data_IF_278327072144
#
_entry.id   IF_278327072144
#
_cell.length_a   1.000
_cell.length_b   1.000
_cell.length_c   1.000
_cell.angle_alpha   90.00
_cell.angle_beta   90.00
_cell.angle_gamma   90.00
#
_symmetry.space_group_name_H-M   'P 1'
#
loop_
_entity.id
_entity.type
_entity.pdbx_description
1 polymer ?
#
# COMPACT_ATOMS: atom_id res chain seq x y z
N UNK A 1 26.97 -28.87 12.86
CA UNK A 1 25.76 -28.02 12.47
C UNK A 1 26.60 -26.71 11.65
N UNK A 2 25.80 -26.47 9.72
CA UNK A 2 26.27 -24.88 10.15
C UNK A 2 25.85 -23.76 10.29
N UNK A 3 26.48 -22.83 10.44
CA UNK A 3 26.22 -21.52 11.43
C UNK A 3 24.99 -20.88 10.42
N UNK A 4 25.25 -21.35 9.23
CA UNK A 4 24.60 -19.84 7.98
C UNK A 4 23.21 -20.90 7.28
N UNK A 5 22.57 -20.78 7.15
CA UNK A 5 21.86 -21.85 6.52
C UNK A 5 21.97 -21.30 4.72
N UNK A 6 22.05 -20.26 4.36
CA UNK A 6 22.63 -19.83 3.09
C UNK A 6 23.61 -18.48 3.05
N UNK A 7 24.67 -19.11 2.29
CA UNK A 7 25.50 -18.24 1.84
C UNK A 7 25.53 -17.40 0.25
N UNK A 8 25.48 -15.93 0.11
CA UNK A 8 25.86 -15.62 -1.17
C UNK A 8 27.18 -15.30 -1.33
N UNK A 9 27.47 -15.64 -2.44
CA UNK A 9 29.64 -15.38 -2.19
C UNK A 9 29.77 -14.84 -3.63
N UNK A 10 30.85 -13.56 -3.15
CA UNK A 10 31.57 -13.00 -4.34
C UNK A 10 30.51 -11.97 -5.29
N UNK A 11 29.12 -11.98 -4.53
CA UNK A 11 28.64 -10.49 -4.88
C UNK A 11 28.92 -9.11 -4.57
N UNK A 12 28.02 -8.63 -5.88
CA UNK A 12 28.39 -7.20 -5.91
C UNK A 12 27.62 -6.30 -4.91
N UNK A 13 27.88 -5.93 -3.62
CA UNK A 13 26.74 -5.91 -2.82
C UNK A 13 26.18 -3.70 -3.00
N UNK A 14 25.39 -4.09 -2.80
CA UNK A 14 24.85 -2.21 -3.03
C UNK A 14 23.55 -2.29 -2.14
N UNK A 15 23.73 -1.93 -0.66
CA UNK A 15 23.59 -1.97 0.74
C UNK A 15 21.98 -1.02 0.75
N UNK A 16 22.00 0.32 -0.16
CA UNK A 16 21.09 1.19 -0.39
C UNK A 16 21.42 2.57 1.13
N UNK A 17 22.61 2.42 1.34
CA UNK A 17 22.74 3.80 2.13
C UNK A 17 23.71 4.29 1.93
N UNK A 18 23.57 4.88 0.62
CA UNK A 18 24.94 5.44 0.02
C UNK A 18 26.30 5.06 -0.12
N UNK A 19 26.13 4.44 0.40
CA UNK A 19 27.45 3.41 0.55
C UNK A 19 28.38 3.11 -1.06
N UNK A 20 29.23 3.54 -1.15
CA UNK A 20 29.61 2.86 -2.76
C UNK A 20 29.72 1.29 -2.60
N UNK A 21 29.26 0.67 -3.67
CA UNK A 21 29.53 -0.43 -4.31
C UNK A 21 30.56 -1.30 -3.71
N UNK A 22 30.82 -2.54 -3.44
CA UNK A 22 31.96 -3.16 -2.94
C UNK A 22 31.58 -4.53 -3.32
N UNK A 23 32.58 -5.39 -3.83
CA UNK A 23 32.38 -7.32 -3.59
C UNK A 23 32.43 -7.53 -2.09
N UNK A 24 31.60 -8.52 -1.98
CA UNK A 24 31.43 -9.04 -0.97
C UNK A 24 30.37 -10.30 -0.53
N UNK A 25 30.67 -11.45 0.77
CA UNK A 25 29.76 -12.18 0.79
C UNK A 25 28.75 -11.87 1.48
N UNK A 26 27.66 -12.43 1.61
CA UNK A 26 26.64 -12.08 2.36
C UNK A 26 25.88 -13.62 3.33
N UNK A 27 26.08 -13.53 4.54
CA UNK A 27 25.55 -15.20 4.99
C UNK A 27 23.95 -14.40 5.78
N UNK A 28 23.05 -15.81 5.74
CA UNK A 28 21.55 -15.69 6.15
C UNK A 28 21.47 -16.84 7.17
N UNK A 29 21.37 -16.18 8.40
CA UNK A 29 20.43 -17.50 9.45
C UNK A 29 19.35 -16.97 9.98
N UNK A 30 18.16 -17.73 9.83
CA UNK A 30 17.04 -17.68 10.85
C UNK A 30 16.47 -16.83 9.94
N UNK A 31 16.42 -16.50 8.62
CA UNK A 31 15.70 -15.51 7.73
C UNK A 31 16.02 -14.37 8.07
N UNK A 32 17.46 -14.04 8.29
CA UNK A 32 17.73 -12.37 8.63
C UNK A 32 19.06 -12.75 8.41
N UNK A 33 19.76 -11.08 7.26
CA UNK A 33 21.24 -10.85 7.03
C UNK A 33 21.84 -11.10 8.68
N UNK A 34 23.34 -12.20 8.72
CA UNK A 34 23.71 -12.29 9.64
C UNK A 34 25.10 -12.11 9.64
N UNK A 35 25.93 -12.01 8.51
CA UNK A 35 26.98 -11.29 8.55
C UNK A 35 27.69 -10.70 7.25
N UNK A 36 27.88 -9.54 6.55
CA UNK A 36 28.40 -9.68 5.55
C UNK A 36 29.95 -9.58 5.59
N UNK A 37 30.91 -9.96 4.32
CA UNK A 37 31.92 -10.08 4.74
C UNK A 37 32.66 -10.61 3.48
N UNK A 38 34.27 -11.36 3.82
CA UNK A 38 34.00 -12.52 3.94
C UNK A 38 34.06 -13.57 4.69
N UNK A 39 33.35 -14.77 4.22
CA UNK A 39 33.07 -15.86 5.07
C UNK A 39 33.42 -17.26 4.27
N UNK A 40 34.32 -18.17 5.09
CA UNK A 40 34.25 -19.45 4.73
C UNK A 40 32.53 -20.17 4.09
N UNK A 41 32.81 -21.15 3.01
CA UNK A 41 31.95 -21.65 2.47
C UNK A 41 31.62 -22.78 3.49
N UNK A 42 32.31 -23.64 4.14
CA UNK A 42 32.09 -24.70 5.07
C UNK A 42 31.06 -23.77 6.30
N UNK A 43 31.13 -22.59 6.33
CA UNK A 43 30.10 -22.13 7.48
C UNK A 43 28.66 -22.26 7.23
N UNK A 44 28.04 -22.28 5.89
CA UNK A 44 27.03 -22.20 5.59
C UNK A 44 26.30 -23.91 5.06
N UNK A 45 25.62 -23.95 5.15
CA UNK A 45 24.40 -25.11 4.64
C UNK A 45 24.15 -25.58 3.02
N UNK A 46 24.14 -23.83 2.82
CA UNK A 46 23.85 -24.19 1.09
C UNK A 46 24.71 -22.60 0.60
N UNK A 47 25.95 -22.83 -0.13
CA UNK A 47 26.57 -21.57 -1.13
C UNK A 47 25.59 -21.38 -2.25
N UNK A 48 25.39 -20.14 -2.46
CA UNK A 48 24.88 -19.68 -3.73
C UNK A 48 26.32 -18.86 -4.50
N UNK A 49 26.69 -19.21 -5.61
CA UNK A 49 27.68 -18.28 -6.28
C UNK A 49 26.94 -16.90 -7.04
N UNK A 50 27.22 -15.77 -6.47
CA UNK A 50 26.62 -14.63 -6.38
C UNK A 50 27.77 -13.48 -7.51
N UNK A 51 28.86 -14.55 -8.08
CA UNK A 51 30.26 -13.62 -8.58
C UNK A 51 29.24 -12.79 -10.18
N UNK A 52 29.71 -11.81 -10.15
CA UNK A 52 29.17 -11.34 -11.27
C UNK A 52 28.09 -10.56 -11.47
N UNK A 53 26.77 -11.09 -10.31
CA UNK A 53 25.75 -10.46 -9.88
C UNK A 53 25.83 -9.44 -9.22
N UNK A 54 24.84 -8.95 -9.03
CA UNK A 54 24.25 -7.55 -7.71
C UNK A 54 23.52 -7.99 -6.39
N UNK A 55 23.72 -7.93 -5.38
CA UNK A 55 22.89 -8.20 -4.14
C UNK A 55 22.90 -6.78 -3.56
N UNK A 56 21.28 -6.78 -3.55
CA UNK A 56 20.68 -5.71 -3.18
C UNK A 56 19.49 -6.00 -2.49
N UNK A 57 18.94 -5.30 -1.79
CA UNK A 57 17.25 -4.86 -1.20
C UNK A 57 16.53 -5.24 -1.79
N UNK A 58 15.80 -6.36 -1.66
CA UNK A 58 14.49 -6.11 -2.67
C UNK A 58 13.47 -4.60 -2.69
N UNK A 59 13.34 -4.75 -4.31
CA UNK A 59 12.46 -3.25 -4.57
C UNK A 59 11.27 -3.38 -3.39
N UNK A 60 10.55 -2.53 -2.94
CA UNK A 60 9.48 -1.87 -2.45
C UNK A 60 7.95 -1.44 -3.23
N UNK A 61 7.51 -2.06 -4.13
CA UNK A 61 6.58 -1.67 -5.12
C UNK A 61 5.34 -0.73 -3.78
N UNK A 62 5.34 0.62 -4.03
CA UNK A 62 4.49 1.71 -3.13
C UNK A 62 3.33 1.54 -3.92
N UNK A 63 2.87 1.30 -4.82
CA UNK A 63 1.65 1.28 -5.73
C UNK A 63 1.35 0.46 -6.60
N UNK A 64 0.72 -0.80 -6.04
CA UNK A 64 0.00 -1.46 -6.69
C UNK A 64 -1.80 -1.91 -6.30
N UNK A 65 -2.40 -2.81 -7.26
CA UNK A 65 -3.96 -2.99 -6.71
C UNK A 65 -3.84 -4.66 -7.02
N UNK A 66 -3.21 -4.95 -6.35
CA UNK A 66 -3.05 -6.77 -5.77
C UNK A 66 -4.00 -6.71 -4.79
N UNK A 67 -4.94 -6.22 -4.39
CA UNK A 67 -5.65 -6.27 -2.99
C UNK A 67 -6.75 -7.38 -3.41
N UNK A 68 -7.06 -8.06 -4.64
CA UNK A 68 -7.91 -9.01 -4.71
C UNK A 68 -6.39 -10.31 -5.28
N UNK A 69 -5.98 -10.03 -6.37
CA UNK A 69 -4.87 -10.65 -6.69
C UNK A 69 -4.13 -12.14 -5.90
N UNK A 70 -3.50 -10.77 -5.07
CA UNK A 70 -2.93 -11.61 -3.72
C UNK A 70 -3.16 -13.24 -3.26
N UNK A 71 -4.80 -13.15 -3.33
CA UNK A 71 -4.98 -14.55 -2.85
C UNK A 71 -5.15 -15.59 -3.95
N UNK A 72 -4.95 -15.50 -4.95
CA UNK A 72 -4.84 -16.17 -6.51
C UNK A 72 -2.94 -16.27 -6.42
N UNK A 73 -2.77 -15.34 -6.89
CA UNK A 73 -1.57 -15.02 -7.31
C UNK A 73 -0.51 -14.97 -6.13
N UNK A 74 -0.39 -15.39 -4.91
CA UNK A 74 0.48 -15.21 -4.03
C UNK A 74 1.67 -14.49 -4.10
N UNK A 75 2.40 -14.80 -4.97
CA UNK A 75 3.36 -14.19 -5.11
C UNK A 75 3.84 -13.32 -6.02
N UNK A 76 2.64 -12.36 -6.23
CA UNK A 76 2.34 -10.93 -7.67
C UNK A 76 3.75 -11.64 -8.12
N UNK A 77 3.61 -12.62 -9.01
CA UNK A 77 4.47 -13.04 -10.26
C UNK A 77 5.13 -12.26 -10.97
N UNK A 78 4.47 -11.41 -11.06
CA UNK A 78 4.97 -10.24 -12.23
C UNK A 78 6.49 -8.96 -11.78
N UNK A 79 5.66 -8.71 -10.33
CA UNK A 79 6.54 -7.88 -9.71
C UNK A 79 7.71 -8.62 -9.06
N UNK A 80 7.64 -9.97 -8.83
CA UNK A 80 8.82 -10.59 -8.02
C UNK A 80 9.76 -11.01 -9.30
N UNK A 81 9.20 -11.23 -10.09
CA UNK A 81 10.05 -11.62 -11.39
C UNK A 81 10.80 -10.02 -11.65
N UNK A 82 10.90 -9.05 -11.20
CA UNK A 82 11.19 -8.20 -11.19
C UNK A 82 12.05 -7.38 -10.27
N UNK A 83 12.10 -8.23 -9.11
CA UNK A 83 13.25 -8.42 -8.09
C UNK A 83 11.94 -7.36 -6.71
N UNK A 84 10.84 -7.31 -7.24
CA UNK A 84 9.99 -7.17 -5.77
C UNK A 84 9.86 -8.00 -4.63
N UNK A 85 10.20 -7.47 -3.85
CA UNK A 85 9.96 -8.29 -2.97
C UNK A 85 8.98 -7.57 -1.90
N UNK A 86 8.07 -6.71 -1.94
CA UNK A 86 7.52 -5.88 -0.75
C UNK A 86 6.22 -5.34 -1.84
N UNK A 87 5.14 -5.26 -1.59
CA UNK A 87 4.02 -4.92 -2.39
C UNK A 87 3.18 -3.68 -1.34
N UNK A 88 2.44 -2.92 -1.42
CA UNK A 88 1.43 -1.81 -1.15
C UNK A 88 0.28 -1.68 -1.54
N UNK A 89 -0.81 -2.57 -1.03
CA UNK A 89 -1.97 -2.46 -1.66
C UNK A 89 -3.41 -1.13 -0.84
N UNK A 90 -4.12 -1.44 -1.73
CA UNK A 90 -5.38 -0.49 -1.08
C UNK A 90 -5.16 1.29 -1.43
N UNK A 91 -4.21 1.13 -2.13
CA UNK A 91 -3.88 2.23 -2.94
C UNK A 91 -5.13 3.27 -3.89
N UNK A 92 -5.17 4.57 -3.92
CA UNK A 92 -6.17 5.93 -4.39
C UNK A 92 -7.47 5.66 -3.59
N UNK A 93 -7.81 5.42 -2.45
CA UNK A 93 -8.81 5.25 -1.56
C UNK A 93 -9.48 3.68 -1.71
N UNK A 94 -9.32 3.16 -3.29
CA UNK A 94 -9.99 1.60 -3.16
C UNK A 94 -9.60 0.57 -2.07
N UNK A 95 -10.37 -0.24 -1.86
CA UNK A 95 -10.11 -1.26 -0.85
C UNK A 95 -11.47 -2.40 -1.08
N UNK A 96 -11.26 -3.59 -0.40
CA UNK A 96 -12.10 -4.60 -0.11
C UNK A 96 -12.82 -4.61 1.40
N UNK A 97 -12.28 -3.49 2.69
CA UNK A 97 -12.52 -3.46 3.87
C UNK A 97 -12.28 -1.98 4.08
N UNK A 98 -13.00 -1.62 4.97
CA UNK A 98 -14.48 -2.63 5.67
C UNK A 98 -15.27 -2.93 4.36
N UNK A 99 -16.11 -3.81 4.26
CA UNK A 99 -17.07 -4.17 3.62
C UNK A 99 -18.63 -5.03 4.07
N UNK A 100 -19.59 -4.56 3.47
CA UNK A 100 -20.78 -5.87 4.04
C UNK A 100 -21.03 -6.18 3.03
N UNK A 101 -21.58 -7.85 3.22
CA UNK A 101 -21.68 -9.07 2.08
C UNK A 101 -22.49 -8.27 0.64
N UNK A 102 -23.17 -7.07 1.53
CA UNK A 102 -24.51 -6.79 -0.02
C UNK A 102 -23.75 -5.32 -0.81
N UNK A 103 -22.36 -5.02 -0.05
CA UNK A 103 -21.61 -4.18 -0.99
C UNK A 103 -20.63 -4.38 -1.78
N UNK A 104 -19.63 -6.06 -1.57
CA UNK A 104 -19.07 -6.65 -2.04
C UNK A 104 -19.02 -6.70 -3.65
N UNK A 105 -20.03 -6.73 -4.14
CA UNK A 105 -19.86 -6.68 -5.70
C UNK A 105 -19.45 -5.15 -6.10
N UNK A 106 -20.03 -4.15 -5.49
CA UNK A 106 -19.92 -2.78 -5.81
C UNK A 106 -18.43 -2.65 -5.84
N UNK A 107 -17.85 -2.94 -4.82
CA UNK A 107 -16.31 -2.76 -4.71
C UNK A 107 -15.62 -3.42 -5.47
N UNK A 108 -15.90 -4.96 -6.05
CA UNK A 108 -15.84 -5.61 -7.29
C UNK A 108 -15.79 -4.36 -8.52
N UNK A 109 -17.14 -4.40 -8.85
CA UNK A 109 -16.93 -3.60 -10.28
C UNK A 109 -16.34 -2.13 -10.64
N UNK A 110 -16.51 -2.00 -8.97
CA UNK A 110 -15.48 -0.16 -8.76
C UNK A 110 -14.51 -0.66 -9.84
N UNK A 111 -13.71 -1.68 -8.99
CA UNK A 111 -12.16 -1.83 -9.18
C UNK A 111 -11.98 -2.74 -10.89
N UNK A 112 -12.64 -2.88 -11.32
CA UNK A 112 -12.92 -3.43 -12.45
C UNK A 112 -13.11 -2.43 -13.47
N UNK A 113 -13.96 -1.76 -12.97
CA UNK A 113 -14.11 -0.21 -14.07
C UNK A 113 -12.45 0.68 -14.14
N UNK A 114 -11.52 0.62 -13.14
CA UNK A 114 -10.72 1.19 -13.33
C UNK A 114 -8.84 0.94 -12.98
N UNK A 115 -9.39 -0.44 -12.92
CA UNK A 115 -7.80 -1.68 -12.91
C UNK A 115 -7.89 -3.03 -14.10
N UNK A 116 -9.10 -2.88 -14.54
CA UNK A 116 -9.51 -3.87 -16.08
C UNK A 116 -9.28 -5.40 -15.19
N UNK A 117 -9.33 -5.72 -13.65
CA UNK A 117 -9.79 -6.70 -13.00
C UNK A 117 -11.21 -7.25 -12.93
N UNK A 118 -11.39 -8.42 -13.47
CA UNK A 118 -12.56 -8.89 -13.90
C UNK A 118 -13.54 -9.11 -12.31
N UNK A 119 -14.73 -8.53 -12.19
CA UNK A 119 -15.13 -8.82 -10.94
C UNK A 119 -15.53 -10.09 -10.65
N UNK A 120 -16.21 -10.89 -11.76
CA UNK A 120 -15.86 -12.53 -11.51
C UNK A 120 -14.98 -13.03 -11.14
N UNK A 121 -14.12 -12.69 -11.56
CA UNK A 121 -12.36 -13.06 -11.35
C UNK A 121 -12.32 -12.74 -9.68
N UNK A 122 -12.43 -11.76 -9.36
CA UNK A 122 -12.49 -11.46 -7.91
C UNK A 122 -13.30 -11.92 -6.75
N UNK A 123 -14.60 -12.21 -8.16
CA UNK A 123 -15.79 -12.77 -6.87
C UNK A 123 -15.27 -14.31 -6.37
N UNK A 124 -14.45 -15.16 -7.41
CA UNK A 124 -14.33 -16.53 -7.29
C UNK A 124 -12.60 -16.74 -6.74
N UNK A 125 -11.97 -15.70 -6.72
CA UNK A 125 -10.53 -15.96 -6.09
C UNK A 125 -10.30 -15.50 -4.60
N UNK A 126 -11.62 -14.58 -4.35
CA UNK A 126 -10.96 -14.02 -2.94
C UNK A 126 -11.98 -14.84 -2.03
N UNK A 127 -11.15 -15.09 -0.78
CA UNK A 127 -12.06 -16.02 0.38
C UNK A 127 -13.22 -15.32 1.15
N UNK A 128 -13.06 -13.91 0.96
CA UNK A 128 -14.18 -12.88 1.34
C UNK A 128 -14.88 -13.25 2.61
N UNK A 129 -14.16 -14.30 3.84
CA UNK A 129 -13.98 -14.85 5.01
C UNK A 129 -13.92 -12.77 6.22
N UNK A 130 -13.64 -12.06 5.61
CA UNK A 130 -14.08 -10.79 6.24
C UNK A 130 -14.96 -9.96 6.42
N UNK A 131 -15.43 -9.10 7.08
CA UNK A 131 -16.44 -7.52 7.09
C UNK A 131 -15.27 -6.71 7.78
N UNK A 132 -14.65 -6.61 8.63
CA UNK A 132 -13.82 -5.21 9.08
C UNK A 132 -12.63 -5.62 8.57
N UNK A 133 -11.87 -4.15 8.52
CA UNK A 133 -10.34 -3.90 8.31
C UNK A 133 -9.33 -4.74 8.85
N UNK A 134 -9.44 -4.95 10.33
CA UNK A 134 -8.49 -6.25 11.16
C UNK A 134 -8.92 -7.20 10.36
N UNK A 135 -9.97 -8.10 10.66
CA UNK A 135 -10.15 -9.08 9.80
C UNK A 135 -9.93 -9.36 8.38
N UNK A 136 -9.82 -8.37 7.74
CA UNK A 136 -9.09 -8.47 5.99
C UNK A 136 -7.68 -8.76 5.98
N UNK A 137 -6.62 -8.05 6.99
CA UNK A 137 -5.63 -7.68 7.83
C UNK A 137 -5.19 -9.26 8.03
N UNK A 138 -5.79 -10.22 8.81
CA UNK A 138 -5.74 -11.58 9.38
C UNK A 138 -5.95 -12.64 8.02
N UNK A 139 -6.98 -12.45 7.02
CA UNK A 139 -6.99 -13.28 5.66
C UNK A 139 -6.08 -12.80 5.21
N UNK A 140 -5.76 -12.05 5.07
CA UNK A 140 -3.85 -11.60 4.23
C UNK A 140 -2.86 -12.01 5.06
N UNK A 141 -2.85 -12.56 6.91
CA UNK A 141 -2.13 -12.42 7.19
C UNK A 141 -1.60 -14.35 6.89
N UNK A 142 -2.80 -15.23 6.80
CA UNK A 142 -2.85 -16.50 7.25
C UNK A 142 -2.80 -16.93 5.51
N UNK A 143 -2.84 -16.24 4.45
CA UNK A 143 -2.32 -16.14 3.17
C UNK A 143 -0.86 -16.83 2.76
N UNK A 144 -0.87 -17.91 2.37
CA UNK A 144 1.28 -17.68 2.56
C UNK A 144 1.34 -16.78 1.03
N UNK A 145 2.32 -16.00 1.14
CA UNK A 145 2.65 -15.33 0.30
C UNK A 145 4.30 -15.41 0.23
N UNK A 146 4.68 -15.28 -0.94
CA UNK A 146 6.03 -14.80 -1.38
C UNK A 146 6.82 -13.76 -1.35
N UNK A 147 5.38 -12.60 -1.04
CA UNK A 147 6.10 -11.34 -0.69
C UNK A 147 5.66 -10.29 0.40
N UNK A 148 6.67 -9.87 0.98
CA UNK A 148 5.84 -9.21 2.20
C UNK A 148 4.66 -7.77 1.75
N UNK A 149 3.98 -8.03 2.12
CA UNK A 149 2.54 -7.15 1.61
C UNK A 149 2.13 -5.69 3.13
N UNK A 150 2.12 -4.81 2.78
CA UNK A 150 1.76 -3.77 3.41
C UNK A 150 0.14 -3.55 2.99
N UNK A 151 -0.86 -2.83 3.57
CA UNK A 151 -2.16 -2.60 3.19
C UNK A 151 -2.59 -1.30 4.26
N UNK A 152 -2.67 -0.68 3.31
CA UNK A 152 -3.37 0.94 3.70
C UNK A 152 -5.10 0.51 3.72
N UNK A 153 -5.75 1.84 5.05
CA UNK A 153 -6.80 1.68 4.52
C UNK A 153 -7.62 2.78 3.39
N UNK A 154 -7.74 1.99 2.67
CA UNK A 154 -8.51 3.06 1.81
C UNK A 154 -9.93 3.94 1.75
N UNK A 155 -10.21 5.01 2.20
CA UNK A 155 -10.97 6.05 2.35
C UNK A 155 -11.87 5.50 2.05
N UNK A 156 -12.54 5.24 0.45
CA UNK A 156 -13.43 5.14 -0.19
C UNK A 156 -14.60 4.08 0.22
N UNK A 157 -14.02 3.29 0.86
CA UNK A 157 -14.55 1.96 2.12
C UNK A 157 -14.92 1.93 3.30
N UNK A 158 -13.93 2.84 3.73
CA UNK A 158 -14.26 3.37 5.26
C UNK A 158 -15.34 4.12 5.11
N UNK A 159 -15.60 5.27 4.49
CA UNK A 159 -16.91 6.56 4.27
C UNK A 159 -17.64 5.90 3.94
N UNK A 160 -18.05 4.64 2.86
CA UNK A 160 -19.09 3.68 2.60
C UNK A 160 -19.82 3.28 3.90
N UNK A 161 -18.76 3.06 3.90
CA UNK A 161 -19.08 1.93 5.69
C UNK A 161 -20.52 2.70 7.07
N UNK A 162 -19.23 3.87 7.03
CA UNK A 162 -19.96 4.55 8.28
C UNK A 162 -21.30 5.35 7.63
N UNK A 163 -20.99 6.50 6.58
CA UNK A 163 -22.37 7.07 6.20
C UNK A 163 -22.97 6.34 5.04
N UNK A 164 -22.79 5.04 4.50
CA UNK A 164 -23.64 4.78 3.56
C UNK A 164 -23.25 5.20 2.16
N UNK A 165 -23.45 4.68 1.26
CA UNK A 165 -22.80 5.09 -0.10
C UNK A 165 -23.63 6.25 -0.43
N UNK A 166 -25.26 6.85 -0.31
CA UNK A 166 -25.72 7.66 -1.03
C UNK A 166 -25.56 8.87 0.07
N UNK A 167 -25.07 8.64 1.29
CA UNK A 167 -24.76 9.61 1.78
C UNK A 167 -23.73 10.55 1.49
N UNK A 168 -22.67 9.46 1.31
CA UNK A 168 -20.94 9.45 1.21
C UNK A 168 -20.81 10.29 0.29
N UNK A 169 -21.63 9.97 -1.38
CA UNK A 169 -21.76 10.46 -2.56
C UNK A 169 -22.11 11.87 -2.17
N UNK A 170 -23.28 12.35 -1.41
CA UNK A 170 -24.37 13.31 -1.57
C UNK A 170 -24.05 14.62 -0.72
N UNK A 171 -23.42 14.32 0.62
CA UNK A 171 -22.70 15.30 1.48
C UNK A 171 -21.75 15.14 2.30
N UNK A 172 -21.36 16.36 2.96
CA UNK A 172 -20.09 15.94 3.83
C UNK A 172 -20.58 14.96 5.14
N UNK A 173 -19.62 14.68 5.53
CA UNK A 173 -19.74 13.82 6.51
C UNK A 173 -20.12 14.61 8.33
N UNK A 174 -20.96 14.20 9.10
CA UNK A 174 -21.63 14.83 10.06
C UNK A 174 -20.33 14.92 10.96
N UNK A 175 -20.55 15.37 12.00
CA UNK A 175 -19.10 15.63 13.10
C UNK A 175 -18.64 14.05 13.90
N UNK A 176 -20.22 13.58 14.06
CA UNK A 176 -19.93 12.03 14.59
C UNK A 176 -19.62 10.70 13.25
N UNK A 177 -20.21 11.35 12.22
CA UNK A 177 -19.51 10.65 11.23
C UNK A 177 -18.15 9.99 11.20
N UNK A 178 -17.73 11.72 11.03
CA UNK A 178 -16.08 11.89 10.91
C UNK A 178 -15.44 10.91 12.44
N UNK A 179 -16.03 11.29 13.62
CA UNK A 179 -15.18 10.62 14.37
C UNK A 179 -14.97 9.11 14.37
N UNK A 180 -16.52 8.70 13.76
CA UNK A 180 -16.49 7.21 14.02
C UNK A 180 -15.48 6.93 13.03
N UNK A 181 -15.52 7.55 11.74
CA UNK A 181 -14.37 7.19 10.98
C UNK A 181 -12.58 7.10 11.09
N UNK A 182 -12.72 7.90 12.28
CA UNK A 182 -11.41 8.57 12.77
C UNK A 182 -11.13 7.17 13.37
N UNK A 183 -11.90 6.78 14.44
CA UNK A 183 -11.72 5.84 15.52
C UNK A 183 -11.29 4.34 14.40
N UNK A 184 -12.17 3.98 13.49
CA UNK A 184 -12.01 2.79 12.77
C UNK A 184 -10.70 3.55 12.02
N UNK A 185 -10.16 4.00 11.50
CA UNK A 185 -8.74 4.37 10.93
C UNK A 185 -8.00 4.25 12.24
N UNK A 186 -7.91 4.80 13.25
CA UNK A 186 -7.42 4.38 14.38
C UNK A 186 -6.92 2.97 14.43
N UNK A 187 -8.12 2.55 14.89
CA UNK A 187 -8.14 0.55 14.65
C UNK A 187 -7.72 -0.16 13.90
N UNK A 188 -7.63 0.10 12.97
CA UNK A 188 -6.62 -0.25 11.55
C UNK A 188 -5.53 0.05 11.20
N UNK A 189 -4.68 1.13 11.78
CA UNK A 189 -3.53 1.90 12.21
C UNK A 189 -3.05 0.42 13.64
N UNK A 190 -3.51 0.61 14.06
CA UNK A 190 -3.49 -0.85 15.64
C UNK A 190 -3.39 -2.31 15.17
N UNK A 191 -4.42 -2.43 14.25
CA UNK A 191 -4.07 -3.74 13.67
C UNK A 191 -3.08 -4.19 12.62
N UNK A 192 -2.45 -2.88 12.24
CA UNK A 192 -1.07 -2.67 11.46
C UNK A 192 -1.72 -2.45 9.86
N UNK A 193 -2.49 -1.51 9.73
CA UNK A 193 -2.08 -0.51 8.89
C UNK A 193 -1.41 -0.15 8.70
N UNK A 194 -0.48 0.54 7.17
CA UNK A 194 0.68 1.01 7.10
C UNK A 194 0.11 2.73 6.91
N UNK A 195 -1.10 3.03 6.83
CA UNK A 195 -1.65 3.58 7.05
C UNK A 195 -3.21 4.30 6.37
N UNK A 196 -3.26 5.34 5.35
CA UNK A 196 -4.79 5.10 4.62
C UNK A 196 -4.46 6.00 3.32
N UNK A 197 -5.28 6.01 2.23
CA UNK A 197 -4.91 6.34 0.70
C UNK A 197 -6.44 6.81 0.33
N UNK A 198 -6.21 8.23 -0.78
CA UNK A 198 -7.43 8.56 -1.27
C UNK A 198 -6.84 9.25 -2.48
N UNK A 199 -8.15 8.66 -3.49
CA UNK A 199 -8.38 9.87 -4.97
C UNK A 199 -8.88 10.79 -4.44
N UNK A 200 -8.16 12.04 -4.65
CA UNK A 200 -8.73 13.25 -4.51
C UNK A 200 -8.96 14.17 -5.92
N UNK A 201 -9.20 13.77 -6.51
CA UNK A 201 -9.07 14.51 -8.14
C UNK A 201 -10.41 15.60 -8.57
N UNK A 202 -11.20 15.47 -7.88
CA UNK A 202 -12.45 15.97 -7.63
C UNK A 202 -13.69 15.84 -8.80
N UNK A 203 -14.31 16.13 -9.07
CA UNK A 203 -16.06 15.85 -9.73
C UNK A 203 -15.26 15.36 -11.29
N UNK A 204 -14.83 15.94 -11.88
CA UNK A 204 -14.10 15.68 -13.43
C UNK A 204 -13.45 14.57 -13.59
N UNK A 205 -12.94 13.67 -12.50
CA UNK A 205 -12.22 12.55 -12.44
C UNK A 205 -11.83 11.78 -13.68
N UNK A 206 -11.47 11.40 -14.26
CA UNK A 206 -10.97 10.35 -15.32
C UNK A 206 -11.42 9.03 -14.28
N UNK A 207 -11.20 8.71 -13.46
CA UNK A 207 -10.94 7.51 -12.60
C UNK A 207 -12.53 7.60 -11.63
N UNK A 208 -13.46 6.82 -12.29
CA UNK A 208 -14.84 6.98 -11.81
C UNK A 208 -15.27 6.03 -11.32
N UNK A 209 -15.99 6.00 -10.28
CA UNK A 209 -17.05 4.35 -9.80
C UNK A 209 -17.53 3.91 -10.57
N UNK A 210 -17.80 2.71 -10.30
CA UNK A 210 -18.60 1.67 -11.37
C UNK A 210 -19.80 1.88 -12.16
N UNK A 211 -20.60 2.95 -11.90
CA UNK A 211 -21.91 3.95 -12.07
C UNK A 211 -21.49 5.01 -12.85
N UNK A 212 -20.16 5.32 -13.14
CA UNK A 212 -19.82 6.69 -13.71
C UNK A 212 -19.92 7.84 -13.18
N UNK A 213 -20.30 7.60 -11.88
CA UNK A 213 -20.27 8.92 -10.98
C UNK A 213 -18.78 9.09 -10.18
N UNK A 214 -18.72 10.38 -9.86
CA UNK A 214 -17.66 10.48 -8.82
C UNK A 214 -17.03 9.57 -8.02
N UNK A 215 -15.94 9.36 -8.12
CA UNK A 215 -15.52 8.29 -6.71
C UNK A 215 -15.89 9.23 -5.47
N UNK A 216 -16.27 8.56 -4.47
CA UNK A 216 -16.12 9.14 -2.74
C UNK A 216 -15.66 9.99 -2.33
N UNK A 217 -14.13 9.77 -2.71
CA UNK A 217 -13.40 10.59 -1.80
C UNK A 217 -12.91 11.91 -2.83
N UNK A 218 -13.12 11.50 -4.65
CA UNK A 218 -13.18 12.85 -5.25
C UNK A 218 -13.73 13.76 -4.85
N UNK A 219 -15.20 13.91 -3.69
CA UNK A 219 -16.13 14.73 -3.30
C UNK A 219 -15.72 14.89 -1.93
N UNK A 220 -15.19 14.53 -1.25
CA UNK A 220 -14.43 14.06 0.20
C UNK A 220 -14.32 15.98 0.84
N UNK A 221 -14.41 16.07 1.76
CA UNK A 221 -14.56 17.39 2.52
C UNK A 221 -13.06 17.64 2.80
N UNK A 222 -12.30 18.30 2.49
CA UNK A 222 -10.93 18.60 2.93
C UNK A 222 -10.36 18.69 4.08
N UNK A 223 -11.70 18.86 4.71
CA UNK A 223 -11.89 18.72 6.81
C UNK A 223 -11.45 17.11 6.87
N UNK A 224 -12.51 16.47 6.34
CA UNK A 224 -12.62 14.87 6.77
C UNK A 224 -10.88 14.48 6.98
N UNK A 225 -10.06 14.92 5.12
CA UNK A 225 -8.83 14.46 4.88
C UNK A 225 -8.06 14.92 6.35
N UNK A 226 -8.33 16.24 6.42
CA UNK A 226 -7.24 16.61 7.79
C UNK A 226 -7.35 16.06 8.98
N UNK A 227 -9.12 15.93 9.16
CA UNK A 227 -8.83 14.62 10.44
C UNK A 227 -8.74 13.52 10.41
N UNK A 228 -8.01 13.01 9.27
CA UNK A 228 -7.34 11.39 8.95
C UNK A 228 -6.09 11.48 9.22
N UNK A 229 -5.89 12.30 8.55
CA UNK A 229 -4.03 13.03 9.07
C UNK A 229 -3.73 12.99 10.23
N UNK A 230 -4.48 13.85 11.26
CA UNK A 230 -4.51 13.71 12.89
C UNK A 230 -4.49 12.55 13.48
N UNK A 231 -5.14 11.31 12.93
CA UNK A 231 -5.13 10.50 13.43
C UNK A 231 -3.76 9.38 13.45
N UNK A 232 -3.03 9.84 12.28
CA UNK A 232 -1.91 9.52 11.89
C UNK A 232 -0.48 9.76 12.56
N UNK A 233 -0.81 11.55 13.00
CA UNK A 233 0.14 12.12 14.12
C UNK A 233 -0.22 11.70 15.34
N UNK A 234 -1.34 10.91 15.61
CA UNK A 234 -1.78 10.48 17.23
C UNK A 234 -0.81 9.59 17.09
N UNK A 235 -1.46 8.30 16.08
CA UNK A 235 -0.52 6.90 16.39
C UNK A 235 0.76 7.15 16.13
N UNK A 236 1.13 8.34 15.85
CA UNK A 236 2.88 7.96 15.42
C UNK A 236 3.36 7.11 14.83
N UNK A 237 3.08 6.99 13.54
CA UNK A 237 3.18 6.01 12.58
C UNK A 237 2.45 5.92 11.63
N UNK A 238 2.84 5.23 10.20
CA UNK A 238 2.08 5.44 9.35
C UNK A 238 2.65 6.22 8.12
N UNK A 239 1.73 5.88 6.85
CA UNK A 239 2.26 6.88 6.00
C UNK A 239 0.86 7.07 5.04
N UNK A 240 0.58 8.25 4.15
CA UNK A 240 -0.25 8.79 3.40
C UNK A 240 -0.18 8.38 2.02
N UNK A 241 -1.36 7.83 1.01
CA UNK A 241 -1.11 7.93 -0.25
C UNK A 241 -2.36 8.78 -0.46
N UNK A 242 -1.69 9.58 -2.02
CA UNK A 242 -2.85 10.57 -2.29
C UNK A 242 -2.71 10.49 -3.65
N UNK A 243 -3.62 10.33 -4.80
CA UNK A 243 -3.96 10.39 -5.97
C UNK A 243 -4.44 11.78 -5.92
N UNK A 244 -4.17 12.96 -6.97
CA UNK A 244 -4.93 14.47 -6.69
C UNK A 244 -4.45 15.11 -6.10
N UNK A 245 -5.02 15.98 -5.39
CA UNK A 245 -5.20 17.26 -5.01
C UNK A 245 -4.27 18.53 -5.47
N UNK A 246 -4.63 19.62 -5.06
CA UNK A 246 -4.07 21.05 -4.86
C UNK A 246 -2.55 20.47 -4.33
N UNK A 247 -1.53 21.00 -4.34
CA UNK A 247 -0.15 21.53 -3.38
C UNK A 247 -0.46 21.97 -2.20
N UNK A 248 -1.15 23.06 -2.03
CA UNK A 248 -1.78 23.37 -0.90
C UNK A 248 -2.03 22.48 0.29
N UNK A 249 -2.92 21.46 0.06
CA UNK A 249 -3.75 20.39 0.50
C UNK A 249 -2.81 19.36 1.45
N UNK A 250 -2.25 19.24 0.05
CA UNK A 250 -1.20 18.10 0.29
C UNK A 250 -0.09 18.57 1.61
N UNK A 251 0.42 19.75 0.86
CA UNK A 251 1.52 20.19 2.65
C UNK A 251 0.71 19.89 3.76
N UNK A 252 -0.10 20.47 3.98
CA UNK A 252 -0.70 20.73 4.83
C UNK A 252 -1.09 19.47 5.73
N UNK A 253 -1.97 18.21 5.14
CA UNK A 253 -2.29 17.01 5.22
C UNK A 253 -0.39 16.31 6.05
N UNK A 254 0.43 16.70 4.75
CA UNK A 254 2.37 16.11 5.35
C UNK A 254 2.27 17.04 6.73
N UNK A 255 2.56 18.18 7.04
CA UNK A 255 2.69 18.88 8.11
C UNK A 255 1.67 18.84 9.20
N UNK A 256 0.88 18.52 9.48
CA UNK A 256 -0.89 18.04 10.43
C UNK A 256 0.02 16.73 10.61
N UNK A 257 -0.16 15.80 9.83
CA UNK A 257 0.14 14.35 10.34
C UNK A 257 1.19 14.22 10.83
N UNK A 258 2.51 15.19 10.22
CA UNK A 258 3.78 14.84 10.78
C UNK A 258 4.56 13.33 10.57
N UNK A 259 3.68 12.79 8.90
CA UNK A 259 4.14 11.44 8.44
C UNK A 259 4.27 11.73 6.77
N UNK A 260 4.98 11.14 6.20
CA UNK A 260 5.07 10.83 4.88
C UNK A 260 4.17 10.62 3.79
N UNK A 261 3.80 11.51 2.72
CA UNK A 261 2.88 11.43 2.06
C UNK A 261 3.57 11.02 0.78
N UNK A 262 2.90 10.16 -0.09
CA UNK A 262 3.20 9.72 -1.27
C UNK A 262 2.46 10.09 -1.87
N UNK A 263 2.93 11.43 -2.95
CA UNK A 263 2.24 12.09 -4.01
C UNK A 263 2.08 11.09 -5.66
N UNK A 264 0.70 10.29 -5.86
CA UNK A 264 0.80 9.62 -7.21
C UNK A 264 0.76 10.75 -8.55
N UNK A 265 0.98 10.30 -9.23
CA UNK A 265 0.56 10.95 -10.27
C UNK A 265 1.18 12.90 -10.62
N UNK A 266 2.30 13.03 -10.79
CA UNK A 266 3.09 14.12 -11.04
C UNK A 266 2.11 14.27 -12.08
N UNK A 267 1.11 15.42 -12.82
CA UNK A 267 1.08 15.71 -13.90
C UNK A 267 1.58 16.64 -14.28
N UNK A 268 2.70 16.65 -15.07
CA UNK A 268 3.80 17.84 -16.07
C UNK A 268 2.44 18.71 -16.59
N UNK A 269 1.42 19.42 -16.01
CA UNK A 269 1.15 20.15 -16.83
C UNK A 269 2.22 21.58 -17.27
N UNK A 270 1.77 22.48 -17.77
CA UNK A 270 2.65 23.05 -18.82
C UNK A 270 3.39 24.39 -17.53
N UNK A 271 2.61 24.85 -17.00
CA UNK A 271 3.36 26.11 -15.90
C UNK A 271 3.77 26.13 -14.60
N UNK A 272 3.61 24.63 -14.06
CA UNK A 272 2.84 24.94 -12.26
C UNK A 272 4.35 24.65 -11.31
N UNK A 273 4.72 23.21 -11.82
CA UNK A 273 5.05 22.02 -11.08
C UNK A 273 6.43 21.79 -11.42
N UNK A 274 7.42 22.73 -12.03
CA UNK A 274 8.48 22.10 -12.46
C UNK A 274 9.42 22.16 -11.20
N UNK A 275 9.41 23.34 -9.91
CA UNK A 275 9.79 23.54 -8.99
C UNK A 275 9.45 22.02 -8.04
N UNK A 276 8.95 21.09 -8.44
CA UNK A 276 8.94 20.32 -7.30
C UNK A 276 10.13 19.12 -7.50
N UNK A 277 10.78 19.08 -8.91
CA UNK A 277 11.65 18.38 -9.27
C UNK A 277 13.27 18.61 -8.59
N UNK A 278 13.20 19.52 -7.28
CA UNK A 278 14.86 19.84 -6.65
C UNK A 278 14.22 19.84 -5.38
N UNK A 279 13.52 18.72 -5.02
CA UNK A 279 13.14 18.94 -3.82
C UNK A 279 14.00 17.55 -3.20
#
# INVERSE_FOLDING_TARGET
MSKYDLLLKGGTIVDGQKTPRYTGDLAIAQGKIAKIGQISDFEAARVFNAKDLVVAPGFIDLHTHFDSQIFWDPYCTMSGWHGVTSVVIGNCGFGFAPVRPEDRERSMLTLERNEAIRATTMAAGMPWDWVTFPQFLNSLQQTPKGVNVLSYMGLAPLMSWVMGLENAKGRPATPEEQQTMCGLLGEAIDAGACGFSAQIMGEDSVQRDYDGTPMITDIMSPDDLIAFARVLKEKGRGFIQVLGADFELFEKVAEISGRPVIWNTLEFGTDQHLSLIHI
#
